data_IF_980832594815
#
_entry.id   IF_980832594815
#
_cell.length_a   1.000
_cell.length_b   1.000
_cell.length_c   1.000
_cell.angle_alpha   90.00
_cell.angle_beta   90.00
_cell.angle_gamma   90.00
#
_symmetry.space_group_name_H-M   'P 1'
#
loop_
_entity.id
_entity.type
_entity.pdbx_description
1 polymer ?
#
# COMPACT_ATOMS: atom_id res chain seq x y z
N UNK A 1 -47.24 -36.54 33.30
CA UNK A 1 -45.91 -36.34 34.26
C UNK A 1 -44.84 -37.22 33.38
N UNK A 2 -43.96 -36.35 32.75
CA UNK A 2 -42.62 -36.41 32.40
C UNK A 2 -42.32 -35.25 32.17
N UNK A 3 -41.35 -34.81 32.98
CA UNK A 3 -40.73 -33.71 32.75
C UNK A 3 -39.63 -33.91 32.03
N UNK A 4 -38.94 -32.66 30.82
CA UNK A 4 -37.98 -32.74 29.61
C UNK A 4 -37.40 -31.36 30.75
N UNK A 5 -36.02 -32.46 31.17
CA UNK A 5 -35.02 -31.33 31.03
C UNK A 5 -34.46 -30.12 29.91
N UNK A 6 -34.50 -28.94 30.51
CA UNK A 6 -34.03 -28.18 29.16
C UNK A 6 -32.41 -27.58 29.73
N UNK A 7 -31.44 -27.93 29.10
CA UNK A 7 -30.31 -27.18 29.13
C UNK A 7 -30.12 -25.89 28.52
N UNK A 8 -29.37 -24.81 28.97
CA UNK A 8 -29.59 -23.44 28.15
C UNK A 8 -28.00 -23.41 27.80
N UNK A 9 -28.42 -23.20 26.07
CA UNK A 9 -27.14 -22.71 25.62
C UNK A 9 -25.95 -21.70 25.98
N UNK A 10 -24.83 -21.61 26.32
CA UNK A 10 -24.47 -20.17 26.59
C UNK A 10 -23.42 -19.82 25.13
N UNK A 11 -23.88 -18.32 24.40
CA UNK A 11 -23.37 -17.73 23.36
C UNK A 11 -22.42 -16.90 24.15
N UNK A 12 -20.93 -16.64 23.87
CA UNK A 12 -20.36 -15.53 24.16
C UNK A 12 -20.42 -14.56 23.77
N UNK A 13 -21.05 -13.01 24.08
CA UNK A 13 -21.01 -12.03 23.08
C UNK A 13 -19.28 -11.78 23.42
N UNK A 14 -19.16 -11.16 22.36
CA UNK A 14 -18.60 -10.79 21.91
C UNK A 14 -18.42 -9.08 21.65
N UNK A 15 -18.25 -8.31 22.47
CA UNK A 15 -17.98 -6.52 22.66
C UNK A 15 -16.47 -6.28 22.06
N UNK A 16 -16.57 -6.08 20.67
CA UNK A 16 -15.10 -4.98 20.33
C UNK A 16 -15.13 -3.57 21.19
N UNK A 17 -14.28 -3.64 22.21
CA UNK A 17 -13.95 -2.04 22.68
C UNK A 17 -12.69 -1.84 22.01
N UNK A 18 -12.59 -0.74 21.13
CA UNK A 18 -11.71 0.09 21.47
C UNK A 18 -10.44 0.19 20.60
N UNK A 19 -9.93 0.50 19.79
CA UNK A 19 -8.59 0.93 19.11
C UNK A 19 -7.71 1.85 20.12
N UNK A 20 -7.00 1.95 20.67
CA UNK A 20 -6.31 2.48 21.68
C UNK A 20 -5.50 2.94 20.46
N UNK A 21 -5.42 4.14 19.87
CA UNK A 21 -4.16 5.04 19.90
C UNK A 21 -3.39 5.88 20.84
N UNK A 22 -2.16 5.82 21.12
CA UNK A 22 -1.62 6.06 22.15
C UNK A 22 -0.37 6.97 21.06
N UNK A 23 -0.71 8.00 20.70
CA UNK A 23 0.77 8.95 20.67
C UNK A 23 1.38 9.37 21.54
N UNK A 24 2.60 7.97 21.30
CA UNK A 24 3.85 9.25 22.95
C UNK A 24 4.17 10.49 22.28
N UNK A 25 4.12 11.73 22.95
CA UNK A 25 4.46 12.90 22.73
C UNK A 25 5.88 12.45 23.57
N UNK A 26 6.64 12.76 23.46
CA UNK A 26 8.19 12.82 23.94
C UNK A 26 8.44 14.36 24.42
N UNK A 27 8.31 14.74 25.79
CA UNK A 27 8.40 16.48 25.86
C UNK A 27 9.96 15.82 26.73
N UNK A 28 11.03 16.35 26.22
CA UNK A 28 12.31 16.28 26.63
C UNK A 28 12.40 17.98 26.95
N UNK A 29 11.97 18.10 28.59
CA UNK A 29 12.95 19.23 28.92
C UNK A 29 14.26 18.87 29.94
N UNK A 30 15.27 19.34 29.07
CA UNK A 30 16.58 19.04 29.93
C UNK A 30 16.33 19.65 30.97
N UNK A 31 17.05 19.18 32.71
CA UNK A 31 17.37 19.80 33.36
C UNK A 31 18.10 18.70 34.01
N UNK A 32 18.94 19.17 34.47
CA UNK A 32 20.93 18.34 35.09
C UNK A 32 20.47 17.91 36.59
N UNK A 33 20.57 16.14 36.43
CA UNK A 33 21.03 15.78 37.63
C UNK A 33 21.87 14.46 37.74
N UNK A 34 22.83 14.06 37.71
CA UNK A 34 23.69 13.01 38.14
C UNK A 34 22.38 11.68 38.80
N UNK A 35 22.07 11.39 37.54
CA UNK A 35 20.61 9.91 37.70
C UNK A 35 21.80 8.46 37.15
N UNK A 36 22.02 7.93 37.93
CA UNK A 36 23.21 6.88 37.61
C UNK A 36 22.84 6.26 36.35
N UNK A 37 23.90 5.54 35.55
CA UNK A 37 23.23 4.46 34.02
C UNK A 37 22.33 3.61 34.55
N UNK A 38 22.36 3.55 35.87
CA UNK A 38 21.94 1.91 36.36
C UNK A 38 20.31 2.68 35.79
N UNK A 39 19.71 3.99 35.80
CA UNK A 39 18.10 4.36 35.71
C UNK A 39 17.77 4.30 34.35
N UNK A 40 18.83 4.56 33.36
CA UNK A 40 18.47 4.75 32.36
C UNK A 40 19.01 3.56 31.12
N UNK A 41 19.65 2.62 31.96
CA UNK A 41 19.71 1.25 31.32
C UNK A 41 18.55 0.18 31.99
N UNK A 42 17.92 0.04 33.06
CA UNK A 42 16.66 -0.15 33.04
C UNK A 42 15.61 1.01 32.42
N UNK A 43 15.53 1.70 31.99
CA UNK A 43 14.66 2.03 31.18
C UNK A 43 14.88 1.57 29.78
N UNK A 44 15.93 1.42 29.18
CA UNK A 44 16.19 0.84 28.01
C UNK A 44 15.43 -1.07 27.84
N UNK A 45 16.16 -1.26 28.99
CA UNK A 45 15.70 -3.08 29.14
C UNK A 45 14.14 -3.39 29.19
N UNK A 46 13.57 -2.15 29.93
CA UNK A 46 11.96 -2.42 30.06
C UNK A 46 11.47 -2.32 28.31
N UNK A 47 12.15 -1.16 28.00
CA UNK A 47 11.47 -0.83 26.61
C UNK A 47 11.69 -2.24 25.92
N UNK A 48 13.09 -2.67 25.69
CA UNK A 48 12.97 -3.51 24.97
C UNK A 48 12.41 -5.37 25.13
N UNK A 49 11.71 -5.28 26.53
CA UNK A 49 10.82 -6.15 26.91
C UNK A 49 9.86 -5.84 26.74
N UNK A 50 9.07 -5.06 26.24
CA UNK A 50 7.59 -4.23 25.90
C UNK A 50 7.98 -4.49 24.56
N UNK A 51 8.66 -4.17 23.72
CA UNK A 51 8.92 -4.21 22.19
C UNK A 51 9.05 -5.88 22.35
N UNK A 52 9.39 -6.83 22.27
CA UNK A 52 9.24 -8.66 22.50
C UNK A 52 7.99 -8.89 22.84
N UNK A 53 7.37 -8.61 23.90
CA UNK A 53 6.15 -8.75 23.93
C UNK A 53 5.27 -8.47 22.95
N UNK A 54 5.32 -7.17 22.41
CA UNK A 54 4.64 -6.31 21.39
C UNK A 54 4.65 -7.57 20.27
N UNK A 55 5.85 -7.36 19.70
CA UNK A 55 5.81 -8.25 18.49
C UNK A 55 6.14 -9.99 18.47
N UNK A 56 5.49 -10.16 19.95
CA UNK A 56 5.63 -12.07 20.30
C UNK A 56 3.62 -11.64 19.68
N UNK A 57 2.99 -11.23 20.51
CA UNK A 57 1.60 -10.90 20.49
C UNK A 57 0.95 -10.86 18.85
N UNK A 58 1.66 -10.25 18.48
CA UNK A 58 1.83 -9.70 16.27
C UNK A 58 2.19 -10.73 16.20
N UNK A 59 3.28 -11.53 16.28
CA UNK A 59 2.89 -13.06 15.10
C UNK A 59 2.06 -14.25 15.81
N UNK A 60 0.92 -13.91 16.91
CA UNK A 60 0.13 -14.78 17.49
C UNK A 60 -0.70 -14.49 16.41
N UNK A 61 -1.33 -12.80 16.52
CA UNK A 61 -2.26 -12.93 15.33
C UNK A 61 -2.15 -12.48 14.20
N UNK A 62 -1.12 -12.35 13.58
CA UNK A 62 -0.58 -13.24 12.02
C UNK A 62 -1.15 -14.71 11.39
N UNK A 63 -0.68 -15.50 12.42
CA UNK A 63 -0.55 -17.00 12.96
C UNK A 63 -2.05 -17.22 12.72
N UNK A 64 -2.88 -16.38 13.78
CA UNK A 64 -4.43 -16.85 13.39
C UNK A 64 -5.11 -16.32 12.62
N UNK A 65 -4.72 -15.78 11.82
CA UNK A 65 -4.97 -14.72 10.67
C UNK A 65 -4.67 -15.87 9.62
N UNK A 66 -3.70 -15.84 9.29
CA UNK A 66 -3.10 -17.10 7.98
C UNK A 66 -3.82 -18.12 8.52
N UNK A 67 -3.95 -18.95 9.86
CA UNK A 67 -5.27 -20.39 9.58
C UNK A 67 -6.49 -19.78 9.82
N UNK A 68 -6.70 -19.00 10.26
CA UNK A 68 -8.50 -18.89 9.33
C UNK A 68 -8.43 -18.15 7.92
N UNK A 69 -7.79 -17.73 7.26
CA UNK A 69 -7.24 -17.34 5.54
C UNK A 69 -7.10 -19.07 4.88
N UNK A 70 -6.11 -19.91 5.67
CA UNK A 70 -6.40 -21.43 5.31
C UNK A 70 -7.67 -21.81 5.54
N UNK A 71 -8.01 -22.00 6.87
CA UNK A 71 -9.77 -22.57 6.62
C UNK A 71 -10.70 -21.89 5.92
N UNK A 72 -10.56 -20.73 5.83
CA UNK A 72 -11.59 -20.05 4.87
C UNK A 72 -11.99 -20.75 3.42
N UNK A 73 -10.44 -20.81 2.84
CA UNK A 73 -10.36 -21.63 1.67
C UNK A 73 -10.29 -22.66 1.34
N UNK A 74 -10.07 -23.42 2.45
CA UNK A 74 -10.54 -25.10 2.37
C UNK A 74 -11.94 -25.07 2.09
N UNK A 75 -12.35 -24.36 3.04
CA UNK A 75 -14.07 -25.05 3.12
C UNK A 75 -14.49 -24.14 1.93
N UNK A 76 -14.37 -23.09 1.25
CA UNK A 76 -14.72 -22.78 -0.04
C UNK A 76 -14.50 -23.77 -1.04
N UNK A 77 -13.27 -24.22 -1.04
CA UNK A 77 -12.94 -24.92 -2.29
C UNK A 77 -13.94 -26.84 -2.13
N UNK A 78 -13.88 -26.91 -0.52
CA UNK A 78 -14.56 -28.60 -0.51
C UNK A 78 -16.41 -27.75 -0.86
N UNK A 79 -16.63 -26.81 -0.68
CA UNK A 79 -18.13 -26.39 -0.78
C UNK A 79 -18.38 -26.26 -2.24
N UNK A 80 -17.31 -25.54 -3.31
CA UNK A 80 -17.27 -25.50 -4.35
C UNK A 80 -17.44 -26.78 -5.26
N UNK A 81 -16.42 -27.65 -4.70
CA UNK A 81 -16.51 -29.51 -5.41
C UNK A 81 -18.06 -30.38 -4.51
N UNK A 82 -18.14 -29.47 -3.98
CA UNK A 82 -19.81 -30.24 -3.48
C UNK A 82 -20.73 -29.73 -4.14
N UNK A 83 -21.08 -28.42 -4.76
CA UNK A 83 -21.78 -27.86 -5.51
C UNK A 83 -21.68 -28.58 -6.89
N UNK A 84 -20.33 -28.48 -7.60
CA UNK A 84 -20.18 -29.60 -8.04
C UNK A 84 -20.70 -30.80 -8.36
N UNK A 85 -20.31 -31.44 -8.05
CA UNK A 85 -20.63 -33.06 -7.62
C UNK A 85 -22.43 -33.05 -7.34
N UNK A 86 -23.08 -32.19 -6.99
CA UNK A 86 -24.59 -32.60 -6.63
C UNK A 86 -25.10 -31.42 -8.43
N UNK A 87 -24.54 -31.12 -9.37
CA UNK A 87 -24.50 -30.68 -10.58
C UNK A 87 -24.78 -31.66 -11.44
N UNK A 88 -23.84 -32.56 -11.39
CA UNK A 88 -23.87 -33.70 -12.63
C UNK A 88 -24.97 -34.55 -12.28
N UNK A 89 -25.88 -33.85 -13.35
CA UNK A 89 -26.69 -34.78 -14.15
C UNK A 89 -25.81 -35.66 -15.12
N UNK A 90 -26.20 -36.83 -15.53
CA UNK A 90 -25.17 -38.10 -16.01
C UNK A 90 -24.81 -38.18 -17.62
N UNK A 91 -24.72 -37.01 -17.67
CA UNK A 91 -24.39 -36.93 -19.49
C UNK A 91 -23.27 -35.95 -19.60
N UNK A 92 -22.32 -34.92 -19.13
CA UNK A 92 -21.54 -34.22 -18.75
C UNK A 92 -20.69 -34.92 -18.28
N UNK A 93 -19.64 -35.97 -18.97
CA UNK A 93 -18.33 -36.20 -17.74
C UNK A 93 -17.52 -34.91 -18.13
N UNK A 94 -17.64 -34.10 -17.12
CA UNK A 94 -16.60 -32.83 -16.98
C UNK A 94 -15.01 -34.38 -16.87
N UNK A 95 -13.94 -34.06 -18.06
CA UNK A 95 -12.75 -35.12 -17.73
C UNK A 95 -12.13 -34.82 -16.62
N UNK A 96 -12.35 -35.32 -15.17
CA UNK A 96 -12.05 -35.47 -14.01
C UNK A 96 -10.23 -35.28 -13.97
N UNK A 97 -9.85 -35.80 -15.29
CA UNK A 97 -8.33 -35.95 -15.52
C UNK A 97 -7.47 -34.76 -16.39
N UNK A 98 -8.86 -34.06 -17.26
CA UNK A 98 -8.25 -32.38 -17.70
C UNK A 98 -8.07 -31.85 -16.51
N UNK A 99 -9.42 -31.71 -15.66
CA UNK A 99 -9.09 -31.12 -14.50
C UNK A 99 -7.77 -31.49 -13.34
N UNK A 100 -7.18 -32.19 -13.07
CA UNK A 100 -6.68 -33.18 -12.54
C UNK A 100 -5.15 -32.17 -13.23
N UNK A 101 -5.52 -32.23 -14.36
CA UNK A 101 -3.85 -32.24 -15.06
C UNK A 101 -4.06 -30.34 -15.02
N UNK A 102 -4.77 -29.65 -14.58
CA UNK A 102 -4.59 -28.35 -14.93
C UNK A 102 -4.55 -27.93 -13.55
N UNK A 103 -4.76 -28.28 -12.75
CA UNK A 103 -4.19 -28.38 -11.63
C UNK A 103 -2.75 -28.43 -10.80
N UNK A 104 -2.26 -29.53 -11.77
CA UNK A 104 -0.81 -30.20 -11.58
C UNK A 104 -0.25 -29.19 -12.54
N UNK A 105 -0.76 -28.82 -13.55
CA UNK A 105 0.34 -27.75 -14.42
C UNK A 105 0.21 -26.13 -12.93
N UNK A 106 -0.94 -26.15 -12.74
CA UNK A 106 -0.69 -24.55 -11.83
C UNK A 106 0.27 -24.78 -10.96
N UNK A 107 0.01 -26.02 -10.14
CA UNK A 107 1.35 -26.49 -9.13
C UNK A 107 2.37 -26.53 -9.71
N UNK A 108 3.31 -26.95 -10.42
CA UNK A 108 4.13 -26.77 -10.82
C UNK A 108 4.36 -25.36 -11.25
N UNK A 109 3.84 -24.66 -12.06
CA UNK A 109 4.06 -22.89 -12.46
C UNK A 109 4.27 -22.31 -11.20
N UNK A 110 3.43 -22.41 -10.09
CA UNK A 110 3.61 -21.97 -8.65
C UNK A 110 5.05 -22.76 -7.96
N UNK A 111 5.53 -23.62 -8.28
CA UNK A 111 6.57 -23.67 -7.02
C UNK A 111 7.63 -23.84 -8.15
N UNK A 112 7.64 -23.63 -9.23
CA UNK A 112 9.29 -23.06 -10.31
C UNK A 112 9.04 -20.84 -9.53
N UNK A 113 7.90 -20.49 -9.71
CA UNK A 113 7.86 -19.13 -9.39
C UNK A 113 8.57 -18.55 -8.13
N UNK A 114 8.10 -19.52 -6.61
CA UNK A 114 8.64 -19.29 -5.68
C UNK A 114 9.92 -19.83 -5.43
N UNK A 115 10.50 -20.70 -6.07
CA UNK A 115 12.15 -21.25 -6.11
C UNK A 115 12.60 -20.21 -6.72
N UNK A 116 12.60 -19.51 -8.08
CA UNK A 116 12.44 -18.39 -8.53
C UNK A 116 12.72 -16.92 -7.61
N UNK A 117 12.02 -16.70 -6.44
CA UNK A 117 11.69 -15.65 -5.41
C UNK A 117 12.68 -16.32 -4.54
N UNK A 118 13.00 -17.60 -4.06
CA UNK A 118 14.12 -17.85 -3.19
C UNK A 118 15.07 -17.61 -4.14
N UNK A 119 15.97 -17.86 -4.48
CA UNK A 119 17.17 -17.66 -5.50
C UNK A 119 17.16 -15.84 -5.44
N UNK A 120 16.20 -15.20 -6.15
CA UNK A 120 16.13 -13.58 -5.20
C UNK A 120 16.59 -13.41 -4.15
N UNK A 121 16.16 -13.99 -3.30
CA UNK A 121 15.87 -13.34 -2.20
C UNK A 121 17.61 -13.45 -1.41
N UNK A 122 18.05 -14.69 -1.41
CA UNK A 122 19.60 -15.25 -1.74
C UNK A 122 20.36 -14.69 -2.34
N UNK A 123 20.34 -13.95 -3.72
CA UNK A 123 20.87 -12.90 -4.30
C UNK A 123 20.82 -11.58 -3.56
N UNK A 124 19.81 -11.04 -3.15
CA UNK A 124 19.51 -10.08 -2.84
C UNK A 124 19.74 -9.63 -1.14
N UNK A 125 20.16 -10.87 -0.42
CA UNK A 125 20.97 -11.15 0.75
C UNK A 125 22.48 -10.78 0.68
N UNK A 126 22.94 -11.41 -0.42
CA UNK A 126 24.39 -11.44 -0.62
C UNK A 126 24.96 -10.11 -1.08
N UNK A 127 24.10 -9.42 -1.35
CA UNK A 127 24.08 -8.18 -2.13
C UNK A 127 23.82 -7.39 -1.01
N UNK A 128 23.28 -7.37 0.12
CA UNK A 128 23.20 -6.50 1.16
C UNK A 128 24.53 -6.47 2.10
N UNK A 129 24.86 -8.04 2.39
CA UNK A 129 26.08 -8.23 2.79
C UNK A 129 27.67 -7.76 2.39
N UNK A 130 27.69 -7.23 0.93
CA UNK A 130 28.44 -6.78 0.07
C UNK A 130 28.50 -5.49 0.23
N UNK A 131 27.56 -4.88 0.29
CA UNK A 131 27.15 -3.11 0.28
C UNK A 131 27.77 -2.82 1.73
N UNK A 132 27.26 -3.67 3.03
CA UNK A 132 27.53 -3.25 3.81
C UNK A 132 29.19 -3.23 4.41
N UNK A 133 29.89 -4.15 3.82
CA UNK A 133 31.50 -4.27 4.23
C UNK A 133 31.74 -3.62 3.28
N UNK A 134 31.39 -2.80 1.61
CA UNK A 134 31.79 -1.28 1.24
C UNK A 134 31.62 -0.28 2.39
N UNK A 135 30.46 0.00 2.68
CA UNK A 135 30.34 0.85 3.37
C UNK A 135 31.41 1.33 4.58
N UNK A 136 31.71 -0.29 5.66
CA UNK A 136 31.96 -0.38 6.75
C UNK A 136 33.78 0.27 6.03
N UNK A 137 34.07 0.01 4.92
CA UNK A 137 35.81 -0.13 4.60
C UNK A 137 35.47 1.46 4.52
N UNK A 138 34.63 2.06 3.26
CA UNK A 138 34.60 3.15 3.12
C UNK A 138 34.40 4.23 4.39
N UNK A 139 33.95 4.18 5.52
CA UNK A 139 34.45 4.54 7.21
C UNK A 139 35.49 4.47 7.37
N UNK A 140 36.53 3.06 7.48
CA UNK A 140 37.69 3.17 8.05
C UNK A 140 38.61 3.99 7.14
N UNK A 141 38.68 4.34 5.64
CA UNK A 141 39.09 5.25 4.53
C UNK A 141 39.16 6.97 5.21
N UNK A 142 38.07 6.61 4.96
CA UNK A 142 37.07 8.39 5.73
C UNK A 142 38.17 8.65 7.02
N UNK A 143 38.12 7.68 8.19
CA UNK A 143 38.62 8.04 9.59
C UNK A 143 40.12 7.87 9.27
N UNK A 144 40.51 7.18 8.26
CA UNK A 144 42.27 7.43 7.86
C UNK A 144 42.91 8.33 7.59
N UNK A 145 41.92 9.25 6.73
CA UNK A 145 41.77 10.70 5.96
C UNK A 145 41.99 11.83 6.59
N UNK A 146 40.42 11.37 7.54
CA UNK A 146 40.74 12.57 9.02
C UNK A 146 42.28 12.80 9.68
N UNK A 147 42.41 11.72 10.22
CA UNK A 147 43.81 11.13 10.77
C UNK A 147 44.85 12.00 10.45
N UNK A 148 45.04 11.76 8.31
CA UNK A 148 46.02 12.34 7.91
C UNK A 148 45.92 13.70 8.01
N UNK A 149 44.91 14.91 7.57
CA UNK A 149 44.55 15.61 7.25
C UNK A 149 44.97 16.72 8.79
N UNK A 150 44.22 15.77 9.90
CA UNK A 150 44.87 16.65 11.13
C UNK A 150 46.18 16.83 11.47
N UNK A 151 47.21 15.58 10.75
CA UNK A 151 48.71 15.54 10.97
C UNK A 151 48.80 16.21 10.13
N UNK A 152 48.61 16.90 8.95
CA UNK A 152 49.21 18.14 8.07
C UNK A 152 49.08 19.09 8.33
N UNK A 153 47.90 19.75 9.06
CA UNK A 153 47.23 21.24 9.48
C UNK A 153 48.21 21.33 10.85
N UNK A 154 48.91 20.18 11.63
CA UNK A 154 50.19 20.48 12.62
C UNK A 154 51.47 20.32 11.97
N UNK A 155 51.29 21.55 11.44
CA UNK A 155 52.55 22.69 11.52
C UNK A 155 53.38 23.30 12.72
N UNK A 156 54.79 22.83 12.58
CA UNK A 156 55.10 23.15 13.68
C UNK A 156 54.47 24.42 14.50
N UNK A 157 54.93 24.52 16.39
CA UNK A 157 54.51 25.97 16.78
C UNK A 157 55.97 26.42 16.76
N UNK A 158 56.02 27.22 16.15
CA UNK A 158 57.34 28.40 16.26
C UNK A 158 56.99 28.96 17.37
N UNK A 159 57.69 28.67 18.39
CA UNK A 159 57.75 30.05 19.86
C UNK A 159 57.70 30.91 19.49
N UNK A 160 56.63 31.66 19.44
CA UNK A 160 56.68 33.42 19.95
C UNK A 160 55.48 33.81 20.75
N UNK A 161 55.63 34.27 21.98
CA UNK A 161 54.89 34.51 22.82
C UNK A 161 53.84 35.35 22.23
N UNK A 162 52.55 35.14 23.46
CA UNK A 162 51.52 35.94 23.84
C UNK A 162 51.07 37.28 22.49
N UNK A 163 49.36 36.65 22.53
CA UNK A 163 48.85 37.07 23.14
C UNK A 163 46.89 36.63 23.09
N UNK A 164 46.24 36.41 23.78
CA UNK A 164 45.02 36.06 23.79
C UNK A 164 44.03 36.82 22.76
N UNK A 165 43.62 36.62 21.22
CA UNK A 165 42.38 37.04 21.18
C UNK A 165 41.35 36.00 20.55
N UNK A 166 40.40 35.83 21.50
CA UNK A 166 39.24 34.99 21.01
C UNK A 166 37.88 35.96 20.29
N UNK A 167 37.95 35.22 18.85
CA UNK A 167 37.36 35.96 17.98
C UNK A 167 36.04 35.87 17.90
N UNK A 168 35.12 35.66 19.08
CA UNK A 168 33.75 34.94 18.70
C UNK A 168 33.09 36.24 17.06
N UNK A 169 32.40 35.36 16.47
CA UNK A 169 31.82 36.06 15.37
C UNK A 169 30.38 35.90 15.93
N UNK A 170 30.05 36.74 16.43
CA UNK A 170 28.26 36.86 16.05
C UNK A 170 27.75 37.25 14.65
N UNK A 171 26.75 36.17 14.49
CA UNK A 171 25.66 36.53 13.88
C UNK A 171 24.49 37.75 14.29
N UNK A 172 24.33 39.28 13.42
CA UNK A 172 23.01 39.54 13.26
C UNK A 172 23.42 40.53 12.86
N UNK A 173 22.92 40.79 11.23
CA UNK A 173 21.93 41.24 10.65
C UNK A 173 21.99 43.00 10.39
N UNK A 174 21.81 43.77 9.48
CA UNK A 174 20.99 44.24 8.78
C UNK A 174 21.40 45.32 7.71
N UNK A 175 21.02 45.54 6.12
CA UNK A 175 20.97 45.75 5.55
C UNK A 175 21.70 47.66 5.50
N UNK A 176 22.39 48.01 3.99
CA UNK A 176 21.56 48.04 2.83
C UNK A 176 22.37 48.35 1.46
N UNK A 177 22.04 48.24 -0.03
CA UNK A 177 22.30 49.04 -1.32
C UNK A 177 23.86 49.22 -1.54
N UNK A 178 24.34 49.32 -2.72
CA UNK A 178 23.81 49.39 -3.92
C UNK A 178 24.92 48.65 -5.12
N UNK A 179 24.47 48.69 -6.11
CA UNK A 179 25.14 48.56 -7.81
C UNK A 179 25.75 47.72 -8.20
N UNK A 180 25.54 46.80 -9.30
CA UNK A 180 25.73 46.76 -10.17
C UNK A 180 26.91 45.71 -11.22
N UNK A 181 26.18 45.16 -12.04
CA UNK A 181 26.89 44.94 -13.35
C UNK A 181 27.40 43.50 -13.77
N UNK A 182 26.27 42.81 -14.60
CA UNK A 182 26.78 41.56 -15.56
C UNK A 182 27.33 40.28 -14.89
N UNK A 183 26.79 39.70 -15.58
CA UNK A 183 25.42 39.04 -17.26
C UNK A 183 25.19 37.55 -17.04
N UNK A 184 24.72 37.34 -17.81
CA UNK A 184 23.94 36.37 -18.47
C UNK A 184 23.29 35.07 -17.57
N UNK A 185 21.85 35.30 -17.25
CA UNK A 185 21.29 34.17 -16.76
C UNK A 185 19.93 33.80 -18.19
N UNK A 186 19.93 32.45 -18.43
CA UNK A 186 19.57 31.55 -19.13
C UNK A 186 18.36 31.73 -18.44
N UNK A 187 17.08 31.71 -18.75
CA UNK A 187 15.42 31.42 -18.51
C UNK A 187 15.15 30.02 -17.70
N UNK A 188 15.56 30.26 -16.39
CA UNK A 188 14.48 28.51 -16.29
C UNK A 188 12.83 29.36 -15.84
N UNK A 189 12.11 29.90 -16.90
CA UNK A 189 10.82 29.31 -16.43
C UNK A 189 10.33 28.17 -16.17
N UNK A 190 9.70 28.23 -15.21
CA UNK A 190 8.55 27.32 -14.97
C UNK A 190 7.96 26.45 -15.74
N UNK A 191 8.24 24.98 -14.89
CA UNK A 191 8.01 23.42 -15.00
C UNK A 191 7.34 23.25 -13.78
N UNK A 192 6.19 23.68 -13.86
CA UNK A 192 4.95 23.10 -12.78
C UNK A 192 4.00 22.18 -13.55
N UNK A 193 3.93 22.14 -14.92
CA UNK A 193 2.62 21.79 -15.42
C UNK A 193 2.98 20.39 -16.44
N UNK A 194 4.47 20.11 -16.26
CA UNK A 194 5.03 19.15 -17.30
C UNK A 194 4.85 17.87 -16.82
N UNK A 195 4.66 17.51 -15.29
CA UNK A 195 4.19 16.21 -14.81
C UNK A 195 2.65 15.45 -14.50
N UNK A 196 1.84 16.06 -14.56
CA UNK A 196 0.72 15.42 -15.22
C UNK A 196 -0.24 15.19 -16.72
N UNK A 197 1.10 14.83 -17.59
CA UNK A 197 1.64 14.21 -19.13
C UNK A 197 2.00 12.94 -18.69
N UNK A 198 2.70 12.73 -17.91
CA UNK A 198 3.73 11.46 -18.08
C UNK A 198 3.00 10.22 -17.57
N UNK A 199 1.42 10.51 -16.67
CA UNK A 199 1.19 9.09 -16.28
C UNK A 199 0.34 8.15 -17.63
N UNK A 200 -0.91 9.29 -18.24
CA UNK A 200 -1.16 8.48 -19.14
C UNK A 200 -0.37 8.24 -20.10
N UNK A 201 0.71 8.31 -21.13
CA UNK A 201 1.62 7.67 -21.67
C UNK A 201 2.13 6.79 -21.12
N UNK A 202 2.56 6.22 -19.84
CA UNK A 202 3.08 5.81 -19.20
C UNK A 202 1.87 4.45 -19.05
N UNK A 203 0.80 4.88 -18.59
CA UNK A 203 -0.34 3.60 -18.64
C UNK A 203 -0.78 3.13 -19.76
N UNK A 204 -0.77 3.81 -20.82
CA UNK A 204 -1.11 3.46 -22.24
C UNK A 204 0.02 2.48 -22.99
N UNK A 205 1.76 2.36 -22.85
CA UNK A 205 2.60 2.01 -22.90
C UNK A 205 3.19 0.77 -22.10
N UNK A 206 2.26 0.20 -20.97
CA UNK A 206 2.14 -0.75 -19.97
C UNK A 206 0.84 -1.37 -20.26
N UNK A 207 -0.45 -0.95 -20.89
CA UNK A 207 -1.21 -1.44 -21.62
C UNK A 207 -0.91 -2.15 -22.78
N UNK A 208 -0.55 -1.68 -23.99
CA UNK A 208 0.16 -2.11 -25.53
C UNK A 208 1.29 -2.81 -24.76
N UNK A 209 2.44 -3.10 -24.02
CA UNK A 209 3.18 -4.12 -24.00
C UNK A 209 2.54 -5.46 -23.54
N UNK A 210 1.63 -4.90 -22.27
CA UNK A 210 0.59 -6.94 -21.90
C UNK A 210 0.03 -6.85 -23.54
N UNK A 211 -0.81 -6.27 -24.28
CA UNK A 211 -1.69 -6.40 -25.14
C UNK A 211 -0.34 -7.34 -26.47
N UNK A 212 0.49 -6.49 -26.61
CA UNK A 212 1.39 -7.34 -27.54
C UNK A 212 2.05 -8.52 -27.73
N UNK A 213 2.54 -8.67 -26.06
CA UNK A 213 3.11 -10.04 -25.12
C UNK A 213 1.63 -11.04 -25.47
N UNK A 214 0.78 -10.59 -25.34
CA UNK A 214 -0.13 -11.86 -25.64
C UNK A 214 -1.04 -11.74 -27.26
N UNK A 215 -0.73 -10.88 -28.11
CA UNK A 215 -1.69 -11.13 -29.14
C UNK A 215 -1.50 -12.47 -30.10
N UNK A 216 -0.81 -13.30 -29.67
CA UNK A 216 -0.90 -14.96 -30.31
C UNK A 216 -1.73 -15.68 -29.78
N UNK A 217 -2.27 -14.94 -28.55
CA UNK A 217 -3.45 -16.13 -27.55
C UNK A 217 -4.91 -15.73 -27.70
N UNK A 218 -5.69 -16.62 -28.26
CA UNK A 218 -6.94 -15.74 -28.74
C UNK A 218 -8.41 -16.08 -27.72
N UNK A 219 -7.71 -15.54 -26.62
CA UNK A 219 -8.64 -15.13 -25.46
C UNK A 219 -9.06 -13.50 -25.26
N UNK A 220 -10.48 -13.19 -25.11
CA UNK A 220 -10.83 -11.92 -25.40
C UNK A 220 -9.94 -11.82 -23.64
N UNK A 221 -10.09 -11.07 -23.69
CA UNK A 221 -9.84 -10.12 -22.12
C UNK A 221 -10.54 -10.00 -20.93
N UNK A 222 -10.47 -10.56 -19.76
CA UNK A 222 -10.73 -10.94 -18.81
C UNK A 222 -11.52 -9.62 -17.99
N UNK A 223 -12.35 -9.54 -17.17
CA UNK A 223 -12.52 -8.15 -16.32
C UNK A 223 -11.65 -8.02 -14.72
N UNK A 224 -10.08 -8.54 -15.20
CA UNK A 224 -9.45 -8.25 -14.23
C UNK A 224 -7.87 -8.57 -15.11
N UNK A 225 -8.00 -8.28 -16.22
CA UNK A 225 -6.82 -8.32 -17.17
C UNK A 225 -5.27 -7.37 -16.90
N UNK A 226 -6.06 -6.07 -15.99
CA UNK A 226 -5.44 -4.80 -16.31
C UNK A 226 -5.57 -4.90 -14.69
N UNK A 227 -5.64 -5.16 -13.70
CA UNK A 227 -5.56 -4.60 -12.39
C UNK A 227 -3.82 -4.53 -11.77
N UNK A 228 -3.35 -5.47 -12.17
CA UNK A 228 -2.15 -4.89 -11.97
C UNK A 228 -1.41 -3.65 -12.35
N UNK A 229 -1.74 -2.81 -12.88
CA UNK A 229 -1.97 -1.22 -13.13
C UNK A 229 -2.29 -0.46 -12.05
N UNK A 230 -2.41 -1.42 -11.02
CA UNK A 230 -2.89 -0.51 -9.43
C UNK A 230 -1.74 0.01 -8.56
N UNK A 231 -0.57 -1.36 -9.19
CA UNK A 231 1.05 -1.21 -8.72
C UNK A 231 1.67 0.17 -8.60
N UNK A 232 1.35 0.44 -9.88
CA UNK A 232 2.01 1.96 -10.43
C UNK A 232 1.41 3.00 -10.72
N UNK A 233 -0.22 3.19 -11.11
CA UNK A 233 -1.20 3.86 -11.06
C UNK A 233 -2.39 4.54 -9.97
N UNK A 234 -2.94 5.59 -10.01
CA UNK A 234 -3.60 5.90 -9.20
C UNK A 234 -5.03 5.60 -9.95
N UNK A 235 -6.74 5.46 -8.86
CA UNK A 235 -7.55 5.29 -9.76
C UNK A 235 -7.62 7.09 -10.78
N UNK A 236 -7.33 8.04 -9.97
CA UNK A 236 -7.80 9.46 -11.01
C UNK A 236 -6.54 9.03 -11.98
N UNK A 237 -5.31 8.49 -11.94
CA UNK A 237 -4.52 8.37 -13.11
C UNK A 237 -5.33 7.74 -14.48
N UNK A 238 -5.79 6.10 -14.00
CA UNK A 238 -6.49 5.38 -14.96
C UNK A 238 -7.58 6.46 -15.60
N UNK A 239 -8.62 7.05 -14.55
CA UNK A 239 -9.99 7.60 -15.05
C UNK A 239 -9.37 8.80 -15.81
N UNK A 240 -8.28 9.87 -15.79
CA UNK A 240 -7.79 10.11 -16.71
C UNK A 240 -7.17 9.76 -17.95
N UNK A 241 -6.41 8.90 -17.79
CA UNK A 241 -6.30 7.70 -18.66
C UNK A 241 -7.57 7.98 -20.08
N UNK A 242 -8.24 7.22 -19.61
CA UNK A 242 -9.50 6.29 -20.12
C UNK A 242 -10.30 7.90 -21.03
N UNK A 243 -10.36 8.64 -20.48
CA UNK A 243 -10.76 9.92 -21.37
C UNK A 243 -9.19 10.67 -22.31
N UNK A 244 -8.06 10.06 -22.45
CA UNK A 244 -7.67 10.58 -23.41
C UNK A 244 -7.34 10.01 -24.41
N UNK A 245 -7.07 10.42 -25.68
CA UNK A 245 -6.78 9.97 -27.15
C UNK A 245 -6.08 8.71 -27.41
N UNK A 246 -5.15 8.47 -26.41
CA UNK A 246 -4.55 7.43 -26.35
C UNK A 246 -5.37 6.31 -25.81
N UNK A 247 -6.04 6.24 -25.21
CA UNK A 247 -7.30 5.45 -24.79
C UNK A 247 -8.37 4.95 -26.24
N UNK A 248 -8.08 6.51 -26.89
CA UNK A 248 -9.33 6.30 -27.99
C UNK A 248 -8.72 5.01 -28.92
N UNK A 249 -7.67 4.97 -28.95
CA UNK A 249 -6.64 4.17 -30.15
C UNK A 249 -6.84 3.10 -30.18
N UNK A 250 -6.89 2.61 -29.02
CA UNK A 250 -6.65 1.06 -28.20
C UNK A 250 -7.99 0.21 -28.99
N UNK A 251 -8.48 -0.65 -29.49
CA UNK A 251 -8.92 -2.04 -29.58
C UNK A 251 -10.09 -1.65 -28.56
N UNK A 252 -11.38 -2.18 -29.28
CA UNK A 252 -12.56 -2.16 -27.75
C UNK A 252 -12.67 -3.15 -27.07
N UNK A 253 -12.11 -4.38 -27.69
CA UNK A 253 -12.02 -5.48 -26.66
C UNK A 253 -10.48 -4.72 -25.60
N UNK A 254 -9.93 -4.25 -25.59
CA UNK A 254 -9.05 -3.49 -24.69
C UNK A 254 -9.21 -2.70 -23.81
N UNK A 255 -10.17 -1.70 -24.53
CA UNK A 255 -11.00 -0.47 -24.20
C UNK A 255 -11.72 -0.89 -22.70
N UNK A 256 -12.19 -1.92 -23.29
CA UNK A 256 -13.39 -2.56 -22.31
C UNK A 256 -13.39 -3.14 -21.14
N UNK A 257 -12.25 -4.48 -21.60
CA UNK A 257 -11.32 -4.98 -20.35
C UNK A 257 -10.50 -3.98 -19.34
N UNK A 258 -10.12 -2.69 -19.79
CA UNK A 258 -9.83 -1.44 -19.08
C UNK A 258 -10.87 -1.02 -17.89
N UNK A 259 -11.72 -0.36 -18.75
CA UNK A 259 -13.06 -0.27 -18.07
C UNK A 259 -13.69 -0.87 -16.95
N UNK A 260 -13.77 -2.03 -17.24
CA UNK A 260 -13.53 -3.32 -15.94
C UNK A 260 -13.10 -3.07 -15.05
N UNK A 261 -11.45 -2.99 -15.39
CA UNK A 261 -10.41 -3.15 -14.46
C UNK A 261 -10.84 -1.65 -13.44
N UNK A 262 -11.01 -0.85 -13.99
CA UNK A 262 -11.08 0.31 -13.35
C UNK A 262 -12.48 0.35 -12.48
N UNK A 263 -13.36 0.05 -13.04
CA UNK A 263 -15.38 -0.39 -12.47
C UNK A 263 -14.39 -1.37 -11.21
N UNK A 264 -13.93 -2.45 -11.37
CA UNK A 264 -13.30 -3.89 -10.30
C UNK A 264 -12.63 -2.39 -9.69
N UNK A 265 -11.74 -1.90 -9.27
CA UNK A 265 -11.34 -0.88 -8.38
C UNK A 265 -11.77 0.04 -7.98
N UNK A 266 -13.07 0.30 -8.25
CA UNK A 266 -13.72 1.81 -7.58
C UNK A 266 -14.99 0.41 -7.02
N UNK A 267 -15.49 -0.49 -7.22
CA UNK A 267 -16.13 -1.37 -6.49
C UNK A 267 -15.40 -1.76 -5.58
N UNK A 268 -13.91 -1.82 -5.44
CA UNK A 268 -13.36 -2.76 -4.46
C UNK A 268 -13.55 -1.57 -2.91
N UNK A 269 -12.95 -0.28 -3.44
CA UNK A 269 -13.38 0.90 -2.27
C UNK A 269 -14.54 1.14 -1.83
N UNK A 270 -15.87 0.71 -2.57
CA UNK A 270 -17.39 0.74 -2.06
C UNK A 270 -17.11 -0.53 -1.17
N UNK A 271 -16.83 -1.60 -1.27
CA UNK A 271 -16.98 -2.55 -0.49
C UNK A 271 -16.42 -3.22 0.94
N UNK A 272 -14.87 -2.31 0.84
CA UNK A 272 -14.08 -2.71 1.64
C UNK A 272 -13.92 -1.44 2.97
N UNK A 273 -14.64 -1.99 3.60
CA UNK A 273 -14.69 -0.78 5.27
C UNK A 273 -13.35 -0.26 5.29
N UNK A 274 -12.68 -0.82 5.24
CA UNK A 274 -11.26 0.28 5.48
C UNK A 274 -10.76 1.17 4.71
N UNK A 275 -10.96 1.31 3.49
CA UNK A 275 -10.59 1.93 2.18
C UNK A 275 -11.34 3.45 2.31
N UNK A 276 -10.86 4.22 2.37
CA UNK A 276 -11.06 5.43 1.90
C UNK A 276 -11.91 5.60 0.79
N UNK A 277 -13.09 6.27 0.20
CA UNK A 277 -13.32 6.62 -1.45
C UNK A 277 -12.17 7.60 -1.85
N UNK A 278 -11.99 7.35 -2.99
CA UNK A 278 -10.92 8.40 -3.52
C UNK A 278 -11.39 8.79 -4.58
N UNK A 279 -12.84 8.42 -4.81
CA UNK A 279 -13.32 9.36 -6.00
C UNK A 279 -14.33 10.77 -5.80
N UNK A 280 -15.64 11.58 -6.24
CA UNK A 280 -16.63 12.22 -6.04
C UNK A 280 -17.26 11.36 -6.15
N UNK A 281 -18.63 11.79 -5.56
CA UNK A 281 -19.79 10.43 -5.84
C UNK A 281 -20.41 10.35 -7.44
N UNK A 282 -20.42 11.37 -8.04
CA UNK A 282 -20.86 11.29 -9.40
C UNK A 282 -20.19 9.90 -9.96
N UNK A 283 -18.80 9.92 -9.94
CA UNK A 283 -17.40 8.48 -10.73
C UNK A 283 -18.61 7.58 -10.58
N UNK A 284 -18.84 7.22 -8.74
CA UNK A 284 -19.96 5.94 -8.66
C UNK A 284 -20.99 6.03 -9.37
N UNK A 285 -22.00 6.96 -9.25
CA UNK A 285 -22.91 7.25 -10.27
C UNK A 285 -23.31 6.92 -11.61
N UNK A 286 -22.31 7.52 -11.96
CA UNK A 286 -22.10 7.82 -13.84
C UNK A 286 -21.60 5.78 -14.13
N UNK A 287 -20.98 5.40 -13.21
CA UNK A 287 -20.94 3.90 -13.80
C UNK A 287 -21.54 3.07 -13.14
N UNK A 288 -22.49 3.33 -13.05
CA UNK A 288 -23.63 2.46 -12.42
C UNK A 288 -23.02 1.38 -10.66
N UNK A 289 -22.26 1.90 -10.59
CA UNK A 289 -21.60 1.07 -9.09
C UNK A 289 -22.60 1.28 -8.30
N UNK A 290 -23.36 2.28 -8.21
CA UNK A 290 -24.54 2.76 -6.84
C UNK A 290 -25.61 2.79 -7.72
N UNK A 291 -26.78 3.11 -7.44
CA UNK A 291 -28.00 3.58 -8.15
C UNK A 291 -27.74 5.01 -7.84
N UNK A 292 -28.19 5.50 -9.03
CA UNK A 292 -28.98 6.86 -8.78
C UNK A 292 -30.01 7.36 -8.15
N UNK A 293 -29.93 8.58 -7.70
CA UNK A 293 -31.35 8.59 -6.47
C UNK A 293 -32.78 8.98 -6.78
N UNK A 294 -33.68 8.17 -6.66
CA UNK A 294 -35.03 8.82 -6.80
C UNK A 294 -35.21 9.70 -6.80
N UNK A 295 -36.77 10.25 -8.04
CA UNK A 295 -37.17 11.92 -8.09
C UNK A 295 -37.86 12.01 -6.49
N UNK A 296 -37.76 12.91 -6.02
CA UNK A 296 -37.92 13.91 -4.78
C UNK A 296 -36.82 13.51 -3.81
N UNK A 297 -35.83 12.99 -3.86
CA UNK A 297 -34.30 12.20 -3.07
C UNK A 297 -33.19 13.18 -3.50
N UNK A 298 -33.21 13.92 -2.02
CA UNK A 298 -31.77 14.72 -2.45
C UNK A 298 -30.56 14.14 -2.13
N UNK A 299 -30.47 13.47 -1.19
CA UNK A 299 -28.90 12.92 -0.75
C UNK A 299 -29.30 11.40 -0.45
N UNK A 300 -27.69 10.53 -0.47
CA UNK A 300 -27.64 9.22 -0.51
C UNK A 300 -28.17 9.19 1.25
N UNK A 301 -27.97 9.74 2.25
CA UNK A 301 -28.87 9.96 3.10
C UNK A 301 -30.31 10.00 4.00
N UNK A 302 -30.66 10.53 2.77
CA UNK A 302 -32.25 10.57 2.34
C UNK A 302 -32.89 8.99 1.98
N UNK A 303 -32.00 8.47 0.76
CA UNK A 303 -32.24 7.45 0.10
C UNK A 303 -32.04 6.01 1.34
N UNK A 304 -31.32 6.16 2.23
CA UNK A 304 -31.27 4.98 3.01
C UNK A 304 -32.62 4.53 3.72
N UNK A 305 -33.45 5.63 3.81
CA UNK A 305 -34.95 5.42 4.77
C UNK A 305 -35.83 5.10 3.62
N UNK A 306 -35.26 4.72 2.35
CA UNK A 306 -36.52 4.53 1.29
C UNK A 306 -36.90 2.57 1.15
N UNK A 307 -37.48 2.32 0.76
CA UNK A 307 -38.09 1.15 0.74
C UNK A 307 -37.01 0.04 -0.52
N UNK A 308 -36.74 1.76 -1.60
CA UNK A 308 -35.89 1.06 -2.78
C UNK A 308 -34.97 0.78 -1.99
N UNK A 309 -34.00 1.35 -1.18
CA UNK A 309 -32.94 1.28 -0.26
C UNK A 309 -32.72 -0.46 0.24
N UNK A 310 -34.21 -0.78 0.91
CA UNK A 310 -33.96 -1.47 1.90
C UNK A 310 -34.22 -3.11 0.44
N UNK A 311 -34.61 -2.73 -0.56
CA UNK A 311 -34.36 -4.00 -2.09
C UNK A 311 -33.27 -4.31 -2.85
N UNK A 312 -32.50 -3.05 -2.04
CA UNK A 312 -30.63 -3.38 -2.45
C UNK A 312 -30.20 -4.60 -1.67
N UNK A 313 -28.83 -4.84 -2.66
CA UNK A 313 -27.97 -6.06 -1.94
C UNK A 313 -27.27 -5.71 -0.73
N UNK A 314 -26.71 -6.21 0.16
CA UNK A 314 -25.90 -5.79 1.08
C UNK A 314 -24.63 -4.91 0.27
N UNK A 315 -23.84 -5.84 -0.31
CA UNK A 315 -23.06 -5.10 -0.76
C UNK A 315 -23.24 -3.38 -1.35
N UNK A 316 -24.09 -3.41 -2.14
CA UNK A 316 -24.66 -2.15 -2.55
C UNK A 316 -24.96 -1.02 -1.07
N UNK A 317 -25.81 -1.63 -0.25
CA UNK A 317 -26.03 -1.09 0.94
C UNK A 317 -24.37 -0.31 1.77
N UNK A 318 -23.76 -1.38 1.89
CA UNK A 318 -22.09 -1.37 2.01
C UNK A 318 -21.75 0.24 1.19
N UNK A 319 -21.96 0.03 0.12
CA UNK A 319 -21.80 0.88 -0.72
C UNK A 319 -22.28 2.45 -0.41
N UNK A 320 -23.43 2.45 -0.27
CA UNK A 320 -24.10 3.64 -0.04
C UNK A 320 -23.83 4.32 1.46
N UNK A 321 -23.83 3.06 2.31
CA UNK A 321 -23.18 3.98 3.41
C UNK A 321 -21.83 4.13 3.53
N UNK A 322 -21.21 4.42 2.97
CA UNK A 322 -19.74 4.92 2.36
C UNK A 322 -19.84 6.34 2.11
N UNK A 323 -21.12 6.20 0.93
CA UNK A 323 -20.81 7.54 0.45
C UNK A 323 -21.94 8.94 1.14
N UNK A 324 -22.63 8.31 2.21
CA UNK A 324 -23.10 9.29 2.87
C UNK A 324 -22.20 9.44 3.85
N UNK A 325 -21.33 8.95 4.35
CA UNK A 325 -20.08 9.99 5.38
C UNK A 325 -19.57 10.76 4.58
N UNK A 326 -19.54 11.16 2.91
CA UNK A 326 -18.48 11.97 2.12
C UNK A 326 -19.36 13.08 1.50
N UNK A 327 -20.98 12.69 1.83
CA UNK A 327 -21.88 13.85 1.59
C UNK A 327 -21.97 15.12 2.43
N UNK A 328 -20.66 14.83 3.84
CA UNK A 328 -20.76 15.88 4.82
C UNK A 328 -20.53 17.54 3.66
#
# INVERSE_FOLDING_TARGET
METQEIEPSATPSIQNKDVIQTETVINVNDDTSNTSNDTINNKIYNLYEQHVKKFGEFRKQINLLLKNLFDDCFNNLNKNIKVETESIDSNNVIDVEDFRKNLEETFISQSKEIKSLDARIEELKSDSIVRDQDIEKFKQEFDTFKKKSRSLLKTTPTQNNRENSSLIMNEKEHNEKENSIGGSSTSQQSDKSKNKKRSNKQVHREICQYVNKHKNKPKKYKDNTFKYLRSDFTIEDLLKYEKSVSFHSLDDNVKESVRLSINGLLKEELTFRKRELSQPINVYIDRNLVPSLPSGVKSYNEFQKTREFDSLSDKIKIGIGKLILIEK
#
